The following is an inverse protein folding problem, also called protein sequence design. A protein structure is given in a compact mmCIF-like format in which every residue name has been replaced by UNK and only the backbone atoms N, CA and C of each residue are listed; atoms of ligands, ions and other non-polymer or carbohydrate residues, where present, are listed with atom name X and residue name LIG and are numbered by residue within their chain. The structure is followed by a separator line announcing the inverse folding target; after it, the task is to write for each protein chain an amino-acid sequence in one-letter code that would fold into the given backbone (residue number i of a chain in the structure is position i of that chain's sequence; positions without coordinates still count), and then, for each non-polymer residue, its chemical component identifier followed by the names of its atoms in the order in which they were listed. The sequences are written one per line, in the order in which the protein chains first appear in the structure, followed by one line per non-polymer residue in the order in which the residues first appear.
data_IF_827835171404
#
_entry.id   IF_827835171404
#
_cell.length_a   1.000
_cell.length_b   1.000
_cell.length_c   1.000
_cell.angle_alpha   90.00
_cell.angle_beta   90.00
_cell.angle_gamma   90.00
#
_symmetry.space_group_name_H-M   'P 1'
#
loop_
_entity.id
_entity.type
_entity.pdbx_description
1 polymer ?
#
# COMPACT_ATOMS: atom_id res chain seq x y z
N UNK A 1 -8.60 17.25 -36.05
CA UNK A 1 -9.62 16.86 -34.71
C UNK A 1 -8.96 16.89 -33.64
N UNK A 2 -9.37 17.33 -32.34
CA UNK A 2 -9.37 16.89 -31.09
C UNK A 2 -9.31 15.46 -30.84
N UNK A 3 -8.08 15.11 -29.78
CA UNK A 3 -7.95 14.12 -29.03
C UNK A 3 -9.01 13.72 -28.22
N UNK A 4 -9.86 12.81 -28.52
CA UNK A 4 -10.89 12.08 -27.05
C UNK A 4 -10.85 10.51 -26.36
N UNK A 5 -10.37 11.38 -25.15
CA UNK A 5 -9.94 10.13 -24.19
C UNK A 5 -11.42 9.39 -24.27
N UNK A 6 -10.84 7.72 -24.21
CA UNK A 6 -12.03 6.53 -23.45
C UNK A 6 -12.29 7.44 -21.93
N UNK A 7 -13.39 6.99 -21.72
CA UNK A 7 -14.79 7.80 -20.33
C UNK A 7 -15.06 6.17 -20.04
N UNK A 8 -14.98 5.13 -20.68
CA UNK A 8 -14.81 3.90 -20.30
C UNK A 8 -14.23 3.09 -20.90
N UNK A 9 -13.71 1.79 -19.74
CA UNK A 9 -12.39 1.28 -20.58
C UNK A 9 -13.20 -0.69 -20.91
N UNK A 10 -12.81 -1.34 -21.58
CA UNK A 10 -13.54 -2.40 -22.35
C UNK A 10 -13.43 -3.09 -20.96
N UNK A 11 -15.12 -4.09 -20.96
CA UNK A 11 -15.22 -4.97 -20.06
C UNK A 11 -13.84 -6.40 -20.30
N UNK A 12 -13.71 -6.71 -18.66
CA UNK A 12 -12.74 -7.95 -18.83
C UNK A 12 -13.30 -9.05 -18.20
N UNK A 13 -14.24 -9.99 -18.97
CA UNK A 13 -14.72 -11.29 -19.40
C UNK A 13 -14.17 -12.33 -18.47
N UNK A 14 -12.06 -12.17 -18.23
CA UNK A 14 -11.28 -13.76 -17.72
C UNK A 14 -10.54 -13.44 -17.17
N UNK A 15 -10.51 -12.13 -16.34
CA UNK A 15 -9.81 -11.41 -15.14
C UNK A 15 -9.35 -12.19 -14.15
N UNK A 16 -8.00 -12.83 -13.74
CA UNK A 16 -8.11 -13.28 -11.91
C UNK A 16 -8.67 -12.89 -11.41
N UNK A 17 -9.49 -12.92 -10.48
CA UNK A 17 -10.26 -12.22 -9.58
C UNK A 17 -9.65 -12.80 -7.88
N UNK A 18 -9.09 -14.01 -7.65
CA UNK A 18 -8.26 -14.81 -6.88
C UNK A 18 -6.69 -14.91 -6.65
N UNK A 19 -6.43 -14.19 -5.83
CA UNK A 19 -4.96 -14.39 -5.51
C UNK A 19 -4.82 -14.07 -3.71
N UNK A 20 -5.05 -15.82 -3.31
CA UNK A 20 -5.22 -16.07 -1.70
C UNK A 20 -3.89 -17.00 -2.01
N UNK A 21 -2.60 -16.81 -1.59
CA UNK A 21 -1.47 -17.67 -1.19
C UNK A 21 -1.90 -18.33 0.06
N UNK A 22 -1.29 -19.39 0.27
CA UNK A 22 -1.23 -19.88 1.91
C UNK A 22 -0.85 -19.08 3.04
N UNK A 23 0.54 -18.43 2.60
CA UNK A 23 1.14 -17.60 3.19
C UNK A 23 0.24 -16.17 3.85
N UNK A 24 -0.86 -15.25 3.00
CA UNK A 24 -1.78 -14.66 3.47
C UNK A 24 -3.04 -15.34 4.47
N UNK A 25 -3.23 -16.76 4.40
CA UNK A 25 -4.46 -17.39 5.89
C UNK A 25 -2.95 -17.36 6.93
N UNK A 26 -1.92 -17.70 6.40
CA UNK A 26 -0.83 -18.08 7.58
C UNK A 26 -0.84 -16.57 8.37
N UNK A 27 -0.62 -15.57 7.84
CA UNK A 27 -0.63 -13.98 7.77
C UNK A 27 -1.17 -13.72 8.82
N UNK A 28 -2.34 -13.68 8.37
CA UNK A 28 -3.83 -13.53 8.90
C UNK A 28 -3.83 -14.13 10.16
N UNK A 29 -3.78 -15.45 10.47
CA UNK A 29 -3.72 -16.05 11.75
C UNK A 29 -2.96 -15.70 12.79
N UNK A 30 -1.43 -15.58 12.15
CA UNK A 30 -0.71 -14.80 13.15
C UNK A 30 -0.77 -13.44 13.47
N UNK A 31 -1.15 -12.81 12.55
CA UNK A 31 -1.51 -11.09 13.19
C UNK A 31 -2.81 -11.46 14.02
N UNK A 32 -3.62 -12.04 13.84
CA UNK A 32 -4.87 -12.68 15.16
C UNK A 32 -4.11 -13.21 16.39
N UNK A 33 -3.30 -14.05 16.24
CA UNK A 33 -2.57 -14.31 17.64
C UNK A 33 -1.36 -13.05 18.39
N UNK A 34 -0.87 -12.47 17.67
CA UNK A 34 -0.38 -10.94 18.03
C UNK A 34 -1.09 -10.10 18.75
N UNK A 35 -2.38 -9.85 17.98
CA UNK A 35 -3.14 -9.13 18.49
C UNK A 35 -3.40 -8.61 19.77
N UNK A 36 -3.13 -9.73 21.02
CA UNK A 36 -3.67 -9.55 22.49
C UNK A 36 -2.56 -8.71 23.02
N UNK A 37 -1.15 -8.68 22.23
CA UNK A 37 -0.43 -8.53 23.09
C UNK A 37 0.25 -6.68 22.55
N UNK A 38 -0.93 -6.40 21.59
CA UNK A 38 -0.68 -4.84 20.30
C UNK A 38 -1.84 -3.90 21.33
N UNK A 39 -0.80 -2.83 21.47
CA UNK A 39 -1.14 -1.90 22.27
C UNK A 39 -1.89 -0.76 20.93
N UNK A 40 -1.52 -0.77 19.53
CA UNK A 40 -2.02 0.28 18.86
C UNK A 40 -1.37 -0.27 17.08
N UNK A 41 -2.76 -0.39 16.61
CA UNK A 41 -2.88 -0.94 14.85
C UNK A 41 -2.00 0.55 13.85
N UNK A 42 -1.55 0.39 13.12
CA UNK A 42 -1.64 1.23 12.16
C UNK A 42 -1.30 0.28 11.08
N UNK A 43 -2.98 0.76 10.27
CA UNK A 43 -3.20 0.57 9.02
C UNK A 43 -2.85 1.49 7.54
N UNK A 44 -1.85 0.42 7.18
CA UNK A 44 -1.29 0.92 5.99
C UNK A 44 -2.16 0.92 4.64
N UNK A 45 -2.67 2.16 4.11
CA UNK A 45 -3.64 2.30 2.51
C UNK A 45 -2.41 2.81 1.67
N UNK A 46 -2.78 2.41 0.47
CA UNK A 46 -1.46 3.09 -0.70
C UNK A 46 -2.12 4.43 -1.56
N UNK A 47 -1.90 5.65 -1.10
CA UNK A 47 -2.76 6.84 -1.54
C UNK A 47 -3.09 7.19 -3.41
N UNK A 48 -2.50 6.07 -4.00
CA UNK A 48 -2.90 6.16 -5.18
C UNK A 48 -4.16 5.51 -5.61
N UNK A 49 -4.72 4.67 -4.31
CA UNK A 49 -6.06 3.63 -4.55
C UNK A 49 -6.41 3.51 -3.09
N UNK A 50 -6.92 5.08 -2.62
CA UNK A 50 -7.08 4.82 -0.99
C UNK A 50 -8.67 4.11 -0.75
N UNK A 51 -9.54 3.75 -1.74
CA UNK A 51 -10.90 2.89 -1.41
C UNK A 51 -9.93 1.27 -1.56
N UNK A 52 -9.66 1.23 -3.32
CA UNK A 52 -9.66 -0.18 -3.78
C UNK A 52 -8.43 -0.87 -2.47
N UNK A 53 -7.43 -0.09 -1.61
CA UNK A 53 -6.25 -1.07 -1.07
C UNK A 53 -7.00 -1.08 0.64
N UNK A 54 -8.11 -0.60 0.81
CA UNK A 54 -8.98 -1.26 1.79
C UNK A 54 -8.59 -2.92 1.97
N UNK A 55 -8.95 -3.46 3.55
CA UNK A 55 -8.90 -4.92 3.39
C UNK A 55 -10.22 -4.90 4.32
N UNK A 56 -11.61 -5.41 3.90
CA UNK A 56 -12.40 -5.37 3.90
C UNK A 56 -12.21 -6.68 5.66
N UNK A 57 -10.99 -8.08 5.39
CA UNK A 57 -10.45 -8.42 6.35
C UNK A 57 -9.98 -8.16 7.78
N UNK A 58 -9.53 -7.09 7.48
CA UNK A 58 -9.05 -6.10 8.56
C UNK A 58 -9.95 -5.68 9.67
N UNK A 59 -11.27 -5.22 9.16
CA UNK A 59 -11.69 -4.43 9.76
C UNK A 59 -12.73 -5.18 10.49
N UNK A 60 -13.16 -6.49 10.08
CA UNK A 60 -13.46 -7.64 11.16
C UNK A 60 -12.57 -8.17 11.41
N UNK A 61 -10.91 -8.21 11.80
CA UNK A 61 -10.11 -8.46 12.62
C UNK A 61 -9.21 -7.29 13.70
N UNK A 62 -9.69 -6.39 13.24
CA UNK A 62 -9.37 -5.51 14.35
C UNK A 62 -10.51 -4.85 15.23
N UNK A 63 -11.26 -5.19 15.39
CA UNK A 63 -12.54 -4.78 16.09
C UNK A 63 -12.27 -4.42 17.16
N UNK A 64 -12.68 -3.34 18.03
CA UNK A 64 -12.22 -3.35 19.16
C UNK A 64 -10.61 -2.70 19.80
N UNK A 65 -10.06 -2.52 18.68
CA UNK A 65 -8.54 -1.92 18.57
C UNK A 65 -8.40 -1.24 18.13
N UNK A 66 -7.66 -0.19 19.14
CA UNK A 66 -7.70 1.54 18.28
C UNK A 66 -6.29 1.06 17.25
N UNK A 67 -6.71 2.10 16.27
CA UNK A 67 -5.88 2.24 15.18
C UNK A 67 -5.50 3.50 14.59
N UNK A 68 -4.38 3.76 14.09
CA UNK A 68 -4.07 4.66 12.93
C UNK A 68 -4.20 4.44 11.49
N UNK A 69 -4.84 5.20 10.57
CA UNK A 69 -5.29 4.70 9.44
C UNK A 69 -4.07 5.77 8.60
N UNK A 70 -2.69 5.31 7.28
CA UNK A 70 -1.58 5.56 6.92
C UNK A 70 -1.41 5.64 6.00
N UNK A 71 -1.91 6.75 4.87
CA UNK A 71 -1.92 6.79 3.50
C UNK A 71 -0.49 6.84 3.38
N UNK A 72 0.00 5.60 2.57
CA UNK A 72 1.88 5.67 2.27
C UNK A 72 1.91 6.21 0.84
N UNK A 73 3.10 6.71 0.05
CA UNK A 73 2.91 6.87 -1.31
C UNK A 73 2.49 8.10 -1.30
N UNK A 74 2.45 9.03 -0.63
CA UNK A 74 1.65 10.11 -0.87
C UNK A 74 2.33 11.05 -2.03
N UNK A 75 3.76 11.02 -1.82
CA UNK A 75 4.31 11.84 -2.92
C UNK A 75 3.68 11.41 -4.81
N UNK A 76 3.22 10.19 -4.54
CA UNK A 76 2.65 9.75 -6.16
C UNK A 76 1.25 9.91 -6.46
N UNK A 77 0.67 10.44 -5.03
CA UNK A 77 -0.38 11.73 -5.67
C UNK A 77 -0.88 12.29 -6.64
N UNK A 78 -2.42 13.20 -6.81
CA UNK A 78 -2.31 14.47 -7.94
C UNK A 78 -1.57 15.57 -7.54
N UNK A 79 -0.98 15.24 -6.88
CA UNK A 79 -0.36 17.35 -6.41
C UNK A 79 -1.31 18.14 -6.42
N UNK A 80 -1.60 18.70 -7.02
CA UNK A 80 -2.82 20.25 -6.89
C UNK A 80 -4.01 19.57 -6.38
N UNK A 81 -4.56 18.55 -6.46
CA UNK A 81 -5.76 18.18 -5.91
C UNK A 81 -5.80 17.37 -4.57
N UNK A 82 -4.54 17.18 -4.16
CA UNK A 82 -4.06 16.28 -3.33
C UNK A 82 -4.52 17.24 -1.77
N UNK A 83 -4.77 18.20 -1.51
CA UNK A 83 -5.62 18.64 -0.57
C UNK A 83 -6.76 18.32 -0.14
N UNK A 84 -8.13 18.85 -1.45
CA UNK A 84 -8.67 18.44 -1.58
C UNK A 84 -9.56 17.38 -1.25
N UNK A 85 -8.60 16.00 -2.13
CA UNK A 85 -8.98 14.77 -1.89
C UNK A 85 -8.94 13.92 -0.15
N UNK A 86 -7.67 14.47 0.29
CA UNK A 86 -7.19 14.59 1.45
C UNK A 86 -7.89 14.35 2.81
N UNK A 87 -9.03 15.95 2.70
CA UNK A 87 -10.29 16.64 3.30
C UNK A 87 -10.96 15.19 3.26
N UNK A 88 -11.55 14.97 2.04
CA UNK A 88 -12.07 13.46 1.56
C UNK A 88 -12.28 12.56 2.37
N UNK A 89 -10.51 11.85 2.10
CA UNK A 89 -10.35 10.93 2.75
C UNK A 89 -10.40 11.01 4.32
N UNK A 90 -10.27 12.30 4.31
CA UNK A 90 -10.42 11.95 6.39
C UNK A 90 -11.39 11.76 6.42
N UNK A 91 -12.77 12.58 6.20
CA UNK A 91 -13.95 12.46 6.39
C UNK A 91 -14.29 10.63 6.63
N UNK A 92 -14.11 10.17 5.27
CA UNK A 92 -14.13 8.37 5.58
C UNK A 92 -13.62 7.93 6.58
N UNK A 93 -12.82 8.19 7.29
CA UNK A 93 -12.61 7.93 8.54
C UNK A 93 -13.11 8.48 9.90
N UNK A 94 -14.30 9.18 9.95
CA UNK A 94 -14.41 9.57 10.59
C UNK A 94 -13.30 10.24 12.22
N UNK A 95 -13.85 9.51 13.58
CA UNK A 95 -12.90 9.90 14.21
C UNK A 95 -11.34 8.62 14.37
N UNK A 96 -11.27 8.13 13.55
CA UNK A 96 -10.28 7.22 13.17
C UNK A 96 -9.16 8.19 13.00
N UNK A 97 -7.90 8.65 13.61
CA UNK A 97 -6.68 9.28 13.00
C UNK A 97 -6.50 8.77 11.78
N UNK A 98 -5.70 9.83 11.03
CA UNK A 98 -5.99 9.85 9.48
C UNK A 98 -4.63 10.64 8.99
N UNK A 99 -3.46 9.41 8.50
CA UNK A 99 -2.07 10.38 8.11
C UNK A 99 -2.10 10.07 6.66
N UNK A 100 -1.21 11.08 5.92
CA UNK A 100 -0.62 11.13 4.72
C UNK A 100 0.83 11.21 4.84
N UNK A 101 1.37 10.00 4.53
CA UNK A 101 2.93 10.00 4.57
C UNK A 101 3.63 9.64 3.10
N UNK A 102 4.63 10.45 2.77
CA UNK A 102 5.64 10.68 1.55
C UNK A 102 6.87 9.91 1.94
N UNK A 103 7.20 8.89 0.63
CA UNK A 103 7.83 8.25 1.08
C UNK A 103 9.45 9.10 0.58
N UNK A 104 10.52 9.63 1.28
CA UNK A 104 11.45 9.97 0.80
C UNK A 104 12.28 9.25 -0.14
N UNK A 105 12.44 9.33 -1.10
CA UNK A 105 12.96 9.69 -2.57
C UNK A 105 13.14 10.24 -3.63
N UNK A 106 12.79 11.33 -3.38
CA UNK A 106 12.60 12.17 -4.53
C UNK A 106 13.78 12.42 -4.79
N UNK A 107 14.52 11.70 -5.86
CA UNK A 107 15.94 11.83 -6.79
C UNK A 107 16.11 13.22 -7.18
N UNK A 108 15.05 14.04 -7.99
CA UNK A 108 14.63 14.57 -8.50
C UNK A 108 14.52 16.21 -8.14
N UNK A 109 14.63 16.54 -6.54
CA UNK A 109 14.20 17.66 -5.93
C UNK A 109 15.30 18.04 -5.33
N UNK A 110 16.08 19.23 -6.22
CA UNK A 110 16.62 20.01 -5.19
C UNK A 110 16.36 21.30 -4.42
N UNK A 111 14.40 21.12 -4.05
CA UNK A 111 13.96 21.58 -3.48
C UNK A 111 12.68 20.95 -2.34
N UNK A 112 13.22 21.19 -1.38
CA UNK A 112 12.40 20.72 -0.13
C UNK A 112 11.38 19.26 -0.10
N UNK A 113 11.44 18.50 -1.31
CA UNK A 113 10.88 17.40 -0.81
C UNK A 113 11.48 15.86 0.06
N UNK A 114 12.16 16.12 0.40
CA UNK A 114 12.94 15.24 1.69
C UNK A 114 12.49 15.84 3.06
N UNK A 115 12.53 17.37 3.21
CA UNK A 115 11.88 18.20 4.21
C UNK A 115 10.59 17.44 4.83
N UNK A 116 9.41 17.47 3.80
CA UNK A 116 7.96 17.40 3.54
C UNK A 116 7.75 16.16 3.70
N UNK A 117 8.79 14.68 3.53
CA UNK A 117 8.47 13.80 3.48
C UNK A 117 9.26 13.20 5.22
N UNK A 118 10.32 14.00 5.57
CA UNK A 118 10.48 14.15 7.06
C UNK A 118 9.88 14.46 8.01
N UNK A 119 8.89 15.66 7.83
CA UNK A 119 8.14 16.03 8.87
C UNK A 119 6.92 15.61 8.64
N UNK A 120 6.09 14.78 7.93
CA UNK A 120 5.07 13.84 7.97
C UNK A 120 5.39 12.58 8.66
N UNK A 121 6.36 11.77 8.47
CA UNK A 121 6.76 10.66 9.47
C UNK A 121 7.57 11.43 10.81
N UNK A 122 7.63 12.45 11.47
CA UNK A 122 7.79 12.77 12.66
C UNK A 122 6.78 13.21 12.84
N UNK A 123 5.40 13.68 12.48
CA UNK A 123 4.28 13.77 12.95
C UNK A 123 3.72 12.72 13.31
N UNK A 124 3.90 11.16 12.72
CA UNK A 124 3.38 10.30 13.21
C UNK A 124 4.10 9.71 14.35
N UNK A 125 5.34 9.91 14.33
CA UNK A 125 6.44 9.71 15.73
C UNK A 125 5.88 10.40 16.93
N UNK A 126 5.34 11.48 16.75
CA UNK A 126 4.85 12.11 17.78
C UNK A 126 3.67 11.82 18.32
N UNK A 127 2.84 11.40 17.29
CA UNK A 127 1.38 10.86 17.86
C UNK A 127 1.84 9.57 18.41
N UNK A 128 2.62 8.78 17.78
CA UNK A 128 3.14 7.29 18.41
C UNK A 128 3.20 7.42 19.79
N UNK A 129 4.57 8.70 20.01
CA UNK A 129 5.06 8.93 21.78
C UNK A 129 3.20 9.39 22.33
N UNK A 130 2.72 10.32 22.08
CA UNK A 130 1.42 10.65 22.47
C UNK A 130 0.84 9.48 23.28
N UNK A 131 0.39 8.93 22.32
CA UNK A 131 -0.21 7.87 22.68
C UNK A 131 0.71 6.80 23.83
N UNK A 132 1.98 6.44 23.20
CA UNK A 132 2.52 5.79 24.33
C UNK A 132 2.56 6.49 25.59
N UNK A 133 2.93 7.54 25.52
CA UNK A 133 2.93 8.43 27.01
C UNK A 133 1.35 8.61 27.97
N UNK A 134 -0.09 8.26 27.24
CA UNK A 134 -1.27 7.99 27.71
C UNK A 134 -1.27 6.91 28.59
N UNK A 135 -0.43 6.00 28.19
CA UNK A 135 -0.81 4.29 27.87
C UNK A 135 0.55 4.41 28.51
N UNK A 136 1.26 5.04 29.13
CA UNK A 136 2.86 4.38 29.86
C UNK A 136 2.65 2.87 30.39
N UNK A 137 3.90 2.49 29.66
CA UNK A 137 4.24 1.14 30.02
C UNK A 137 5.97 0.88 30.44
N UNK A 138 6.06 0.14 31.89
CA UNK A 138 7.91 -0.03 31.80
C UNK A 138 8.39 -0.98 30.57
N UNK A 139 7.38 -2.25 30.25
CA UNK A 139 7.59 -3.38 29.46
C UNK A 139 7.49 -2.49 27.96
N UNK A 140 7.50 -1.88 27.17
CA UNK A 140 7.59 -0.77 25.99
C UNK A 140 6.24 -1.05 25.44
N UNK A 141 5.74 -0.17 24.53
CA UNK A 141 4.68 -0.28 23.72
C UNK A 141 4.71 -0.79 22.54
N UNK A 142 3.97 -1.47 22.27
CA UNK A 142 4.17 -2.74 20.86
C UNK A 142 2.91 -2.39 19.88
N UNK A 143 3.35 -2.13 18.84
CA UNK A 143 2.55 -1.05 17.63
C UNK A 143 2.39 -2.51 16.27
N UNK A 144 1.22 -2.84 15.53
CA UNK A 144 1.92 -3.54 14.55
C UNK A 144 1.32 -2.60 13.27
N UNK A 145 2.14 -3.07 12.58
CA UNK A 145 1.55 -2.33 11.44
C UNK A 145 0.89 -3.48 10.23
N UNK A 146 0.22 -3.24 9.56
CA UNK A 146 -0.92 -3.92 8.87
C UNK A 146 -1.11 -3.11 7.38
N UNK A 147 -1.79 -4.00 6.41
CA UNK A 147 -2.03 -3.39 5.32
C UNK A 147 -1.48 -4.77 3.90
N UNK A 148 -2.11 -4.15 2.97
CA UNK A 148 -2.13 -4.70 1.48
C UNK A 148 -0.55 -5.21 1.34
N UNK A 149 -0.20 -6.29 0.56
CA UNK A 149 1.17 -6.48 -0.08
C UNK A 149 1.35 -5.02 -0.83
N UNK A 150 3.07 -5.04 -0.62
CA UNK A 150 3.75 -3.66 -1.12
C UNK A 150 3.23 -2.11 -1.00
N UNK A 151 1.95 -2.18 -0.28
CA UNK A 151 1.47 -0.78 0.57
C UNK A 151 2.63 0.17 0.86
N UNK A 152 3.82 -0.05 1.38
CA UNK A 152 4.99 0.54 1.97
C UNK A 152 5.48 0.47 3.61
N UNK A 153 4.64 -0.41 3.95
CA UNK A 153 4.73 -0.86 5.27
C UNK A 153 6.50 -0.87 5.99
N UNK A 154 6.97 -1.68 5.30
CA UNK A 154 8.70 -1.86 5.73
C UNK A 154 9.30 -0.98 5.21
N UNK A 155 9.06 0.32 4.30
CA UNK A 155 9.44 1.67 3.70
C UNK A 155 9.01 2.12 4.66
N UNK A 156 7.68 2.23 5.82
CA UNK A 156 7.64 2.91 6.62
C UNK A 156 8.54 2.99 8.05
N UNK A 157 8.12 1.76 7.86
CA UNK A 157 9.10 0.58 9.28
C UNK A 157 10.48 1.60 9.65
N UNK A 158 11.47 1.34 8.06
CA UNK A 158 12.87 1.79 8.05
C UNK A 158 12.68 3.63 8.14
N UNK A 159 11.84 4.05 7.61
CA UNK A 159 11.84 5.87 7.83
C UNK A 159 11.26 5.93 9.28
N UNK A 160 10.86 5.26 10.10
CA UNK A 160 10.30 5.48 11.47
C UNK A 160 11.32 5.50 12.27
N UNK A 161 12.11 4.07 12.15
CA UNK A 161 13.30 3.92 12.84
C UNK A 161 14.45 4.87 12.41
N UNK A 162 14.84 5.12 11.22
CA UNK A 162 16.09 6.30 11.25
C UNK A 162 15.49 7.07 11.74
N UNK A 163 14.02 7.90 11.81
CA UNK A 163 13.80 9.28 12.47
C UNK A 163 13.91 8.98 13.66
N UNK A 164 13.34 8.17 14.06
CA UNK A 164 12.82 7.72 15.77
C UNK A 164 14.34 7.36 16.99
N UNK A 165 15.26 6.35 15.90
CA UNK A 165 16.51 5.89 17.16
C UNK A 165 17.63 6.16 15.88
N UNK A 166 17.61 7.10 14.97
CA UNK A 166 18.43 7.16 13.98
C UNK A 166 19.84 5.93 13.72
N UNK A 167 18.99 4.64 13.38
CA UNK A 167 19.50 3.49 12.76
C UNK A 167 19.34 3.01 11.50
N UNK A 168 20.31 2.07 11.32
CA UNK A 168 19.86 1.90 9.57
C UNK A 168 18.78 1.46 9.75
N UNK A 169 18.71 0.73 8.13
CA UNK A 169 17.36 -0.42 7.85
C UNK A 169 17.21 -1.55 8.32
N UNK A 170 16.06 -2.10 8.62
CA UNK A 170 16.19 -3.70 9.36
C UNK A 170 14.85 -4.44 8.78
N UNK A 171 14.19 -3.86 7.19
CA UNK A 171 13.33 -4.39 6.95
C UNK A 171 13.68 -4.41 5.44
N UNK A 172 14.00 -5.68 4.38
CA UNK A 172 14.00 -5.51 2.96
C UNK A 172 13.10 -4.87 2.71
N UNK A 173 13.43 -4.01 1.13
CA UNK A 173 11.98 -3.26 0.67
C UNK A 173 12.14 -3.44 -1.26
N UNK A 174 11.12 -4.18 -1.30
CA UNK A 174 11.29 -4.31 -3.35
C UNK A 174 9.99 -4.15 -3.58
N UNK A 175 10.06 -4.24 -4.93
CA UNK A 175 8.69 -4.03 -5.73
C UNK A 175 7.55 -5.17 -6.04
N UNK A 176 8.56 -6.24 -5.88
CA UNK A 176 7.25 -7.60 -5.93
C UNK A 176 6.69 -8.26 -4.66
N UNK A 177 5.56 -8.23 -4.58
CA UNK A 177 5.11 -8.89 -2.95
C UNK A 177 5.44 -10.31 -2.51
N UNK A 178 6.24 -10.21 -1.41
CA UNK A 178 6.90 -11.05 -0.69
C UNK A 178 8.03 -11.23 -0.59
N UNK A 179 8.99 -9.79 -0.59
CA UNK A 179 10.00 -9.51 -0.20
C UNK A 179 10.29 -9.73 1.20
N UNK A 180 9.50 -9.24 2.15
CA UNK A 180 9.80 -8.85 3.52
C UNK A 180 9.86 -10.81 4.31
N UNK A 181 11.11 -10.76 4.54
CA UNK A 181 11.32 -11.92 5.68
C UNK A 181 10.93 -11.50 7.10
N UNK A 182 10.39 -12.63 7.81
CA UNK A 182 9.57 -12.84 8.89
C UNK A 182 10.75 -11.94 9.63
N UNK A 183 10.56 -10.82 10.32
CA UNK A 183 11.02 -10.27 11.24
C UNK A 183 10.08 -10.77 12.71
N UNK A 184 10.37 -11.40 13.30
CA UNK A 184 9.76 -12.08 14.54
C UNK A 184 9.72 -11.63 15.52
N UNK A 185 10.56 -10.79 15.83
CA UNK A 185 10.76 -9.70 17.10
C UNK A 185 9.97 -7.85 17.14
N UNK A 186 9.71 -7.62 17.97
CA UNK A 186 9.49 -6.09 17.44
C UNK A 186 10.89 -5.33 16.98
N UNK A 187 10.81 -4.29 16.19
CA UNK A 187 11.95 -3.47 15.86
C UNK A 187 11.71 -1.72 16.66
N UNK A 188 12.52 -1.88 17.42
CA UNK A 188 12.48 -0.12 18.22
C UNK A 188 12.57 0.53 17.32
N UNK A 189 11.43 1.74 17.07
CA UNK A 189 11.63 2.71 16.85
C UNK A 189 11.71 4.27 17.49
N UNK A 190 11.32 3.87 18.88
CA UNK A 190 11.60 4.98 20.07
C UNK A 190 12.28 4.91 20.84
N UNK A 191 12.93 5.38 21.56
CA UNK A 191 13.99 4.83 22.54
C UNK A 191 13.29 4.51 24.06
N UNK A 192 13.21 4.01 24.61
CA UNK A 192 13.18 4.08 26.54
C UNK A 192 13.66 5.01 27.15
N UNK A 193 12.89 5.32 28.46
CA UNK A 193 13.74 6.49 28.94
C UNK A 193 14.96 6.25 29.48
N UNK A 194 15.13 4.80 29.96
CA UNK A 194 16.29 4.02 30.47
C UNK A 194 17.50 4.13 28.97
N UNK A 195 17.06 4.27 27.48
CA UNK A 195 17.82 3.80 26.69
C UNK A 195 18.68 6.08 26.55
N UNK A 196 18.07 6.88 26.90
CA UNK A 196 18.17 8.10 26.97
C UNK A 196 18.98 8.30 27.86
N UNK A 197 18.72 8.11 29.08
CA UNK A 197 19.66 8.20 30.14
C UNK A 197 21.08 7.24 30.22
N UNK A 198 21.05 6.23 29.73
CA UNK A 198 22.50 5.92 28.97
C UNK A 198 23.45 6.64 27.88
N UNK A 199 22.25 7.70 27.27
CA UNK A 199 23.03 8.16 26.23
C UNK A 199 24.65 9.33 27.07
N UNK A 200 24.90 9.87 26.03
CA UNK A 200 26.57 10.74 26.25
C UNK A 200 25.44 12.24 26.43
N UNK A 201 26.04 13.09 27.53
CA UNK A 201 24.90 14.66 27.89
C UNK A 201 25.26 14.76 26.69
N UNK A 202 25.74 15.18 25.44
CA UNK A 202 25.69 15.62 24.09
C UNK A 202 24.21 15.55 22.82
N UNK A 203 24.08 14.18 23.52
CA UNK A 203 22.88 13.29 22.83
C UNK A 203 21.81 13.10 23.09
N UNK A 204 21.15 13.77 24.53
CA UNK A 204 20.21 13.79 25.03
C UNK A 204 19.00 14.59 24.76
N UNK A 205 19.48 15.48 24.00
CA UNK A 205 18.69 16.26 23.17
C UNK A 205 17.94 16.31 22.00
N UNK A 206 18.85 15.11 21.46
CA UNK A 206 18.44 15.07 19.92
C UNK A 206 17.45 14.17 19.79
N UNK A 207 16.52 13.68 20.72
CA UNK A 207 15.83 12.12 20.81
C UNK A 207 15.20 11.67 22.32
N UNK A 208 13.47 11.67 21.84
CA UNK A 208 12.91 11.48 23.12
C UNK A 208 12.36 10.14 23.15
N UNK A 209 12.78 9.60 24.62
CA UNK A 209 12.16 8.23 25.18
C UNK A 209 10.88 8.52 25.31
N UNK A 210 10.51 7.42 26.16
CA UNK A 210 9.21 7.28 26.01
C UNK A 210 8.71 5.95 27.02
N UNK A 211 8.74 5.73 28.49
CA UNK A 211 8.62 4.17 29.04
C UNK A 211 9.87 3.19 28.72
N UNK A 212 9.37 1.96 28.54
CA UNK A 212 10.11 1.26 28.19
C UNK A 212 10.28 1.20 26.59
N UNK A 213 10.38 2.50 25.94
CA UNK A 213 10.08 2.68 24.24
C UNK A 213 9.06 1.70 23.45
N UNK A 214 9.09 2.43 22.13
CA UNK A 214 8.24 1.89 21.22
C UNK A 214 8.64 0.64 20.43
N UNK A 215 7.77 -0.32 20.32
CA UNK A 215 8.48 -1.58 19.09
C UNK A 215 7.39 -1.11 18.32
N UNK A 216 7.54 -2.28 17.06
CA UNK A 216 6.93 -2.31 15.96
C UNK A 216 7.33 -3.66 15.25
N UNK A 217 5.96 -3.95 15.11
CA UNK A 217 5.72 -5.43 14.55
C UNK A 217 5.57 -5.00 12.85
N UNK A 218 6.06 -5.88 12.24
CA UNK A 218 5.99 -5.52 10.97
C UNK A 218 5.27 -7.27 10.30
N UNK A 219 4.20 -7.20 9.88
CA UNK A 219 3.60 -8.18 9.08
C UNK A 219 3.62 -8.25 7.96
N UNK A 220 3.45 -9.96 7.39
CA UNK A 220 3.53 -9.77 5.66
C UNK A 220 2.11 -9.24 5.35
N UNK A 221 2.03 -8.80 4.17
CA UNK A 221 0.81 -7.88 3.51
C UNK A 221 -0.22 -9.36 3.56
N UNK A 222 -1.21 -8.65 3.96
CA UNK A 222 -2.58 -9.31 3.93
C UNK A 222 -3.20 -9.49 2.72
N UNK A 223 -3.01 -10.02 1.49
CA UNK A 223 -4.01 -9.36 0.57
C UNK A 223 -5.70 -10.00 0.67
N UNK A 224 -6.33 -9.77 -0.47
CA UNK A 224 -7.98 -10.26 -0.25
C UNK A 224 -8.17 -11.37 -0.73
N UNK A 225 -9.03 -12.46 -0.37
CA UNK A 225 -9.20 -13.77 -1.01
C UNK A 225 -9.62 -13.64 -1.91
N UNK A 226 -10.54 -12.39 -2.92
CA UNK A 226 -11.08 -12.26 -3.74
C UNK A 226 -11.63 -10.63 -4.14
N UNK A 227 -11.04 -10.72 -5.03
CA UNK A 227 -11.33 -8.84 -5.31
C UNK A 227 -12.70 -8.87 -6.05
N UNK A 228 -13.89 -8.44 -5.61
CA UNK A 228 -15.18 -8.14 -6.34
C UNK A 228 -14.98 -7.71 -7.49
N UNK A 229 -14.40 -6.65 -7.99
CA UNK A 229 -14.43 -5.81 -9.15
C UNK A 229 -12.93 -5.94 -10.22
N UNK A 230 -13.26 -6.20 -11.37
CA UNK A 230 -12.12 -6.06 -12.23
C UNK A 230 -11.14 -5.01 -12.13
N UNK A 231 -11.71 -3.73 -12.19
CA UNK A 231 -11.26 -2.54 -11.69
C UNK A 231 -10.45 -2.18 -10.76
N UNK A 232 -11.02 -2.52 -9.54
CA UNK A 232 -10.43 -2.91 -8.49
C UNK A 232 -8.90 -3.97 -8.39
N UNK A 233 -8.91 -5.26 -9.02
CA UNK A 233 -8.03 -5.79 -9.14
C UNK A 233 -6.49 -5.56 -10.36
N UNK A 234 -7.36 -4.49 -11.30
CA UNK A 234 -6.06 -3.86 -12.25
C UNK A 234 -5.84 -2.90 -11.46
N UNK A 235 -6.14 -1.92 -10.80
CA UNK A 235 -5.84 -1.18 -10.04
C UNK A 235 -4.50 -1.86 -8.66
N UNK A 236 -5.04 -3.12 -8.63
CA UNK A 236 -4.30 -3.31 -7.53
C UNK A 236 -2.96 -3.99 -8.25
N UNK A 237 -3.05 -4.39 -9.20
CA UNK A 237 -2.00 -4.94 -9.99
C UNK A 237 -1.50 -3.59 -10.54
N UNK A 238 -1.81 -2.76 -11.00
CA UNK A 238 -0.75 -1.29 -11.46
C UNK A 238 0.10 -0.92 -10.36
N UNK A 239 -0.82 -0.93 -8.97
CA UNK A 239 -0.13 -0.75 -7.57
C UNK A 239 1.31 -1.45 -7.23
N UNK A 240 1.18 -3.14 -7.06
CA UNK A 240 2.25 -3.52 -7.34
C UNK A 240 1.90 -4.60 -5.47
N UNK A 241 0.28 -4.80 -5.91
CA UNK A 241 0.16 -5.52 -4.58
C UNK A 241 -0.26 -6.57 -5.44
N UNK A 242 -0.47 -7.19 -6.26
CA UNK A 242 -0.03 -8.67 -6.82
C UNK A 242 1.09 -8.88 -7.60
N UNK A 243 1.88 -9.95 -8.06
CA UNK A 243 2.58 -10.31 -9.04
C UNK A 243 2.01 -9.70 -10.24
N UNK A 244 3.25 -8.93 -10.73
CA UNK A 244 3.25 -8.30 -12.16
C UNK A 244 2.39 -9.78 -13.34
N UNK A 245 2.88 -10.92 -13.07
CA UNK A 245 2.77 -11.94 -14.25
C UNK A 245 1.17 -12.28 -13.77
N UNK A 246 0.42 -11.71 -12.94
CA UNK A 246 -1.16 -12.07 -12.76
C UNK A 246 -2.29 -11.95 -13.75
N UNK A 247 -1.77 -10.85 -14.37
CA UNK A 247 -2.81 -9.74 -15.49
C UNK A 247 -1.53 -9.63 -16.74
N UNK A 248 -1.76 -9.94 -18.09
CA UNK A 248 -1.07 -9.48 -18.78
C UNK A 248 -0.45 -8.01 -18.91
N UNK A 249 0.64 -8.21 -18.93
CA UNK A 249 1.70 -6.59 -18.96
C UNK A 249 0.82 -5.80 -19.88
N UNK A 250 0.90 -5.77 -21.61
CA UNK A 250 -0.15 -4.77 -22.16
C UNK A 250 -1.16 -4.45 -21.67
N UNK A 251 -2.31 -5.44 -21.49
CA UNK A 251 -3.45 -5.34 -20.65
C UNK A 251 -3.53 -4.21 -19.50
N UNK A 252 -2.69 -4.27 -19.16
CA UNK A 252 -2.45 -3.16 -17.46
C UNK A 252 -1.75 -2.02 -18.04
N UNK A 253 -0.83 -1.89 -19.17
CA UNK A 253 -0.40 -0.61 -20.02
C UNK A 253 -1.67 -0.02 -20.35
N UNK A 254 -2.58 -0.75 -21.03
CA UNK A 254 -3.66 -0.29 -22.11
C UNK A 254 -4.91 0.57 -20.77
N UNK A 255 -4.83 -0.12 -19.27
CA UNK A 255 -5.56 0.00 -18.50
C UNK A 255 -4.76 1.42 -17.91
N UNK A 256 -3.64 1.68 -17.45
CA UNK A 256 -2.86 2.82 -17.29
C UNK A 256 -2.97 3.80 -18.18
N UNK A 257 -2.66 3.86 -19.67
CA UNK A 257 -3.30 4.23 -20.39
C UNK A 257 -4.75 5.24 -20.68
N UNK A 258 -5.44 4.23 -20.16
CA UNK A 258 -6.86 4.69 -20.24
C UNK A 258 -6.60 5.96 -18.64
N UNK A 259 -6.06 5.53 -17.92
CA UNK A 259 -6.35 6.33 -16.60
C UNK A 259 -5.39 8.23 -17.10
N UNK A 260 -4.40 8.17 -17.63
CA UNK A 260 -3.13 8.94 -17.77
C UNK A 260 -4.23 9.85 -18.88
N UNK A 261 -4.83 9.13 -19.66
CA UNK A 261 -5.99 10.49 -20.78
C UNK A 261 -6.88 10.93 -19.93
N UNK A 262 -7.34 10.64 -18.87
CA UNK A 262 -8.67 10.89 -17.72
C UNK A 262 -7.55 11.84 -16.95
N UNK A 263 -6.45 11.81 -16.90
CA UNK A 263 -5.63 12.82 -16.40
C UNK A 263 -5.29 14.29 -17.55
N UNK A 264 -4.61 13.99 -18.01
CA UNK A 264 -3.72 14.51 -19.43
C UNK A 264 -3.18 13.57 -20.08
N UNK A 265 -3.48 13.48 -21.05
CA UNK A 265 -2.75 12.72 -22.67
C UNK A 265 -1.07 13.30 -22.62
N UNK A 266 -0.82 14.48 -22.03
CA UNK A 266 0.64 15.49 -21.36
C UNK A 266 1.20 14.35 -20.75
N UNK A 267 1.07 13.63 -20.28
CA UNK A 267 1.90 12.65 -19.59
C UNK A 267 2.89 11.78 -20.30
N UNK A 268 2.51 11.50 -21.58
CA UNK A 268 3.22 10.50 -22.55
C UNK A 268 3.53 11.56 -24.03
N UNK A 269 3.22 12.66 -23.80
CA UNK A 269 3.16 13.38 -24.81
C UNK A 269 4.74 13.57 -25.39
N UNK A 270 6.03 13.08 -24.94
CA UNK A 270 7.67 13.11 -25.16
C UNK A 270 7.23 11.81 -26.00
N UNK A 271 6.38 10.91 -25.47
CA UNK A 271 6.27 9.59 -26.83
C UNK A 271 6.02 9.67 -28.29
N UNK A 272 4.91 9.98 -28.24
CA UNK A 272 4.01 10.25 -29.12
C UNK A 272 2.60 11.55 -29.13
N UNK A 273 1.85 11.18 -30.10
CA UNK A 273 0.67 12.16 -30.05
C UNK A 273 -0.70 11.60 -29.63
N UNK A 274 -1.18 12.28 -28.63
CA UNK A 274 -2.39 12.23 -27.67
C UNK A 274 -2.79 10.66 -28.64
N UNK A 275 -2.97 9.24 -27.64
CA UNK A 275 -3.57 8.06 -28.55
C UNK A 275 -4.71 7.16 -27.48
N UNK A 276 -5.33 6.35 -27.83
CA UNK A 276 -6.28 5.32 -27.04
C UNK A 276 -5.65 3.86 -27.45
N UNK A 277 -4.42 3.82 -28.04
CA UNK A 277 -4.19 2.63 -28.71
C UNK A 277 -2.73 2.81 -27.69
N UNK A 278 -2.76 1.62 -27.29
CA UNK A 278 -1.79 0.62 -26.16
C UNK A 278 -0.10 0.79 -27.04
N UNK A 279 -0.79 0.18 -28.23
CA UNK A 279 0.06 -0.54 -29.19
C UNK A 279 1.29 0.34 -29.76
N UNK A 280 -0.01 1.84 -30.02
CA UNK A 280 1.35 2.78 -30.49
C UNK A 280 2.24 3.92 -29.66
N UNK A 281 1.66 3.76 -28.51
CA UNK A 281 2.42 4.17 -27.22
C UNK A 281 3.40 2.89 -27.27
N UNK A 282 3.37 2.49 -26.90
CA UNK A 282 4.25 0.86 -26.74
C UNK A 282 5.19 1.08 -27.98
N UNK A 283 5.12 0.90 -28.79
CA UNK A 283 5.99 0.86 -29.50
C UNK A 283 6.64 2.47 -30.32
N UNK A 284 6.01 3.63 -29.54
CA UNK A 284 6.90 4.91 -29.73
C UNK A 284 7.60 4.82 -28.54
N UNK A 285 7.00 4.16 -26.88
CA UNK A 285 8.29 4.10 -25.95
C UNK A 285 9.78 2.96 -26.22
N UNK A 286 9.05 2.19 -26.76
CA UNK A 286 10.25 1.01 -27.71
C UNK A 286 11.48 1.61 -28.60
N UNK A 287 10.86 2.44 -29.12
CA UNK A 287 11.45 3.01 -29.80
C UNK A 287 12.80 4.12 -29.50
N UNK A 288 12.13 5.48 -28.71
CA UNK A 288 12.96 6.26 -27.79
C UNK A 288 13.73 5.71 -27.08
N UNK A 289 13.07 4.53 -26.34
CA UNK A 289 13.87 4.19 -25.42
C UNK A 289 15.34 2.77 -25.61
N UNK A 290 15.04 2.27 -26.39
CA UNK A 290 16.29 1.30 -26.98
C UNK A 290 15.08 -0.15 -26.48
N UNK A 291 14.36 0.06 -26.55
CA UNK A 291 13.53 -1.55 -26.24
C UNK A 291 13.56 -2.69 -27.27
N UNK A 292 14.16 -3.56 -27.65
CA UNK A 292 14.19 -3.53 -28.69
C UNK A 292 14.87 -4.94 -28.87
N UNK A 293 13.67 -6.06 -29.22
CA UNK A 293 14.05 -7.15 -29.19
C UNK A 293 14.98 -7.69 -30.54
N UNK A 294 15.18 -9.28 -31.02
CA UNK A 294 15.81 -9.46 -31.75
C UNK A 294 15.51 -9.29 -33.37
N UNK A 295 16.72 -8.55 -33.64
CA UNK A 295 15.99 -7.91 -35.03
C UNK A 295 14.99 -6.74 -35.37
N UNK A 296 15.25 -6.07 -34.17
CA UNK A 296 14.98 -4.78 -34.62
C UNK A 296 13.51 -4.69 -34.13
N UNK A 297 12.40 -5.73 -33.68
CA UNK A 297 11.14 -5.70 -33.42
C UNK A 297 11.31 -5.31 -31.90
N UNK A 298 10.06 -4.76 -31.87
CA UNK A 298 9.36 -3.76 -30.87
C UNK A 298 9.53 -4.65 -29.17
N UNK A 299 9.54 -5.46 -28.25
CA UNK A 299 9.17 -5.86 -27.33
C UNK A 299 8.28 -4.98 -26.49
N UNK A 300 6.90 -5.53 -26.47
CA UNK A 300 5.63 -4.78 -26.22
C UNK A 300 5.37 -5.29 -25.11
N UNK A 301 5.83 -6.70 -24.20
CA UNK A 301 5.94 -6.63 -23.24
C UNK A 301 6.48 -6.34 -22.12
N UNK A 302 7.55 -6.40 -22.23
CA UNK A 302 8.80 -5.71 -21.47
C UNK A 302 8.81 -3.85 -21.68
N UNK A 303 8.21 -3.23 -22.49
CA UNK A 303 8.02 -1.70 -22.94
C UNK A 303 6.58 -1.52 -21.90
N UNK A 304 5.91 -2.43 -21.77
CA UNK A 304 4.72 -2.65 -20.91
C UNK A 304 5.16 -2.74 -19.49
N UNK A 305 5.69 -3.59 -19.27
CA UNK A 305 6.14 -3.68 -17.78
C UNK A 305 7.19 -2.48 -17.04
N UNK A 306 8.08 -1.93 -18.17
CA UNK A 306 8.81 -0.78 -18.18
C UNK A 306 8.04 0.69 -17.84
N UNK A 307 6.62 0.73 -18.59
CA UNK A 307 6.13 2.41 -18.95
C UNK A 307 5.23 1.86 -17.21
N UNK A 308 4.70 0.53 -16.76
CA UNK A 308 4.08 0.18 -15.07
C UNK A 308 5.33 0.78 -14.33
N UNK A 309 6.10 0.37 -14.35
CA UNK A 309 7.23 0.97 -13.21
C UNK A 309 7.67 2.22 -13.18
N UNK A 310 7.69 3.02 -14.74
CA UNK A 310 8.23 4.26 -14.56
C UNK A 310 6.65 5.15 -13.98
N UNK A 311 5.59 4.51 -14.04
CA UNK A 311 4.46 5.24 -13.04
C UNK A 311 4.36 4.96 -11.59
N UNK A 312 4.61 3.58 -11.30
CA UNK A 312 5.00 3.45 -9.85
C UNK A 312 6.09 4.35 -9.24
N UNK A 313 7.01 4.95 -10.15
CA UNK A 313 8.22 5.71 -9.57
C UNK A 313 7.52 7.28 -9.62
N UNK A 314 6.56 7.00 -9.61
CA UNK A 314 5.91 8.39 -10.95
C UNK A 314 6.78 9.00 -11.59
N UNK A 315 7.47 8.73 -12.66
CA UNK A 315 7.72 9.40 -13.67
C UNK A 315 6.97 9.39 -15.09
N UNK A 316 5.84 9.16 -14.94
CA UNK A 316 4.69 8.95 -16.08
C UNK A 316 3.20 9.37 -15.33
N UNK A 317 3.06 10.12 -14.81
CA UNK A 317 2.40 11.21 -14.12
C UNK A 317 2.06 10.31 -12.69
N UNK A 318 1.42 11.18 -11.38
CA UNK A 318 1.08 11.27 -10.11
C UNK A 318 -0.34 11.83 -9.97
N UNK A 319 -0.86 10.36 -9.76
CA UNK A 319 -2.32 10.80 -9.55
C UNK A 319 -2.88 9.14 -9.33
N UNK A 320 -4.44 9.52 -9.02
CA UNK A 320 -4.78 8.91 -7.95
C UNK A 320 -6.33 8.01 -8.96
N UNK A 321 -6.19 6.15 -9.00
CA UNK A 321 -6.64 5.41 -9.69
C UNK A 321 -8.09 5.50 -9.55
N UNK A 322 -8.45 5.94 -7.93
CA UNK A 322 -9.67 5.33 -7.41
C UNK A 322 -10.58 6.81 -7.58
N UNK A 323 -10.98 7.42 -7.80
CA UNK A 323 -12.58 8.22 -7.57
C UNK A 323 -12.31 9.04 -6.13
N UNK A 324 -12.16 9.96 -5.60
CA UNK A 324 -12.11 10.33 -4.38
C UNK A 324 -13.36 11.35 -4.16
N UNK A 325 -14.49 11.02 -3.84
CA UNK A 325 -15.90 11.65 -3.52
C UNK A 325 -16.77 11.22 -1.85
N UNK A 326 -17.40 12.51 -1.62
CA UNK A 326 -18.24 11.73 -0.28
C UNK A 326 -18.76 10.49 -0.39
N UNK A 327 -19.35 10.32 -1.73
CA UNK A 327 -20.11 8.54 -1.47
C UNK A 327 -19.35 7.49 -2.16
N UNK A 328 -18.00 7.81 -2.51
CA UNK A 328 -17.34 6.54 -2.93
C UNK A 328 -17.09 5.34 -2.24
N UNK A 329 -16.84 6.10 -0.56
CA UNK A 329 -16.88 4.65 0.46
C UNK A 329 -18.23 3.99 0.66
N UNK A 330 -19.02 4.51 0.82
CA UNK A 330 -20.57 3.78 0.90
C UNK A 330 -21.04 3.07 -0.15
N UNK A 331 -20.24 3.50 -1.77
CA UNK A 331 -20.43 2.49 -2.34
C UNK A 331 -19.48 1.42 -2.61
N UNK A 332 -18.39 1.67 -2.21
CA UNK A 332 -17.71 0.27 -2.33
C UNK A 332 -17.97 -0.41 -0.74
N UNK A 333 -18.52 -0.06 0.16
CA UNK A 333 -18.87 -0.68 1.09
C UNK A 333 -20.46 -1.85 0.47
N UNK A 334 -21.20 -1.13 0.10
CA UNK A 334 -22.06 -1.62 -0.74
C UNK A 334 -21.68 -2.89 -1.36
N UNK A 335 -20.81 -2.54 -2.52
CA UNK A 335 -20.60 -3.67 -3.52
C UNK A 335 -19.62 -4.30 -2.98
N UNK A 336 -19.27 -4.37 -1.61
CA UNK A 336 -18.30 -5.52 -1.18
C UNK A 336 -19.24 -6.20 -0.04
N UNK A 337 -20.50 -5.95 0.08
CA UNK A 337 -21.72 -6.64 1.16
C UNK A 337 -22.61 -7.54 -0.17
N UNK A 338 -22.42 -6.82 -1.36
CA UNK A 338 -23.34 -7.46 -2.36
C UNK A 338 -22.59 -9.14 -2.46
N UNK A 339 -21.31 -8.66 -2.43
CA UNK A 339 -20.34 -10.10 -2.98
C UNK A 339 -20.60 -11.19 -2.03
N UNK A 340 -21.76 -12.03 -2.26
CA UNK A 340 -21.83 -13.34 -1.96
C UNK A 340 -20.52 -14.41 -1.97
N UNK A 341 -19.76 -14.95 -0.90
CA UNK A 341 -18.41 -15.88 -1.58
C UNK A 341 -18.85 -16.84 -3.10
N UNK A 342 -17.88 -16.76 -3.90
CA UNK A 342 -18.34 -17.98 -5.33
C UNK A 342 -18.86 -19.27 -4.58
N UNK A 343 -19.58 -19.59 -5.33
CA UNK A 343 -20.30 -21.13 -5.17
C UNK A 343 -18.93 -21.61 -4.43
N UNK A 344 -18.04 -21.84 -5.79
CA UNK A 344 -17.30 -22.78 -5.30
C UNK A 344 -15.85 -22.40 -4.18
N UNK A 345 -15.75 -20.88 -3.90
CA UNK A 345 -14.80 -20.29 -2.29
C UNK A 345 -16.19 -20.48 -1.38
N UNK A 346 -17.52 -20.37 -1.42
CA UNK A 346 -18.30 -21.03 -0.39
C UNK A 346 -18.27 -22.53 0.07
N UNK A 347 -18.12 -23.91 -1.27
CA UNK A 347 -17.87 -24.44 -1.01
C UNK A 347 -16.54 -25.30 -0.59
N UNK A 348 -15.53 -24.17 -1.16
CA UNK A 348 -14.13 -24.61 -0.18
C UNK A 348 -14.32 -24.24 1.17
N UNK A 349 -14.59 -22.88 1.62
CA UNK A 349 -14.42 -22.90 2.81
C UNK A 349 -15.81 -23.38 4.31
N UNK A 350 -16.78 -23.49 3.34
CA UNK A 350 -17.30 -25.10 4.14
C UNK A 350 -16.73 -26.25 4.52
N UNK A 351 -15.71 -26.96 3.55
CA UNK A 351 -15.19 -27.77 3.43
C UNK A 351 -14.05 -27.73 4.42
N UNK A 352 -13.46 -26.57 4.51
CA UNK A 352 -12.16 -25.99 5.39
C UNK A 352 -12.77 -25.85 7.05
N UNK A 353 -13.67 -25.30 7.11
CA UNK A 353 -14.89 -25.52 8.49
C UNK A 353 -14.65 -26.15 8.85
N UNK A 354 -15.27 -27.66 8.45
CA UNK A 354 -15.95 -28.94 8.48
C UNK A 354 -14.39 -29.81 8.67
N UNK A 355 -13.24 -29.61 7.85
CA UNK A 355 -12.26 -30.14 8.09
C UNK A 355 -11.54 -29.78 9.56
N UNK A 356 -11.71 -28.27 9.82
CA UNK A 356 -11.33 -27.97 11.31
C UNK A 356 -12.60 -28.54 12.54
N UNK A 357 -13.48 -28.40 12.28
CA UNK A 357 -14.63 -28.92 13.06
C UNK A 357 -13.86 -30.03 13.53
N UNK A 358 -13.79 -31.47 12.18
CA UNK A 358 -13.49 -32.84 12.66
C UNK A 358 -11.91 -32.67 13.64
N UNK A 359 -10.95 -31.89 13.21
CA UNK A 359 -9.89 -31.95 14.24
C UNK A 359 -10.00 -31.64 15.35
N UNK A 360 -10.69 -30.62 15.65
CA UNK A 360 -10.93 -30.60 17.02
C UNK A 360 -11.65 -31.83 17.58
N UNK A 361 -12.66 -31.93 16.85
CA UNK A 361 -13.23 -33.85 17.20
C UNK A 361 -12.18 -34.60 17.67
N UNK A 362 -11.42 -35.04 16.67
CA UNK A 362 -10.65 -35.81 17.02
C UNK A 362 -9.36 -35.86 18.08
N UNK A 363 -8.86 -34.81 18.89
CA UNK A 363 -8.19 -34.09 19.63
C UNK A 363 -8.52 -34.58 21.26
N UNK A 364 -9.69 -35.40 21.20
CA UNK A 364 -10.30 -35.76 22.47
C UNK A 364 -10.20 -36.96 23.04
#
# INVERSE_FOLDING_TARGET
MSFLPRHVFPQLPSLPRSYFLGHHKSGLTKMKSLLSSIDLVIECRDYRVPLTSRNPLFESSLEGKERIIVYTKRDLGGGARDSRNEDVIRKWHGATPCMFIRNGKDESSSDGGDYKARKSVLGLLDLLRQHAQSRWKLVGHRIMIVGMPNVGKSTLLNALRAHGIHKGKVAATGAQPGVTRKVSSGVKIVPSEDDIAALEPGMRGKVQGVGGGIYLLDTPGVFIPYVPDAHAMMKLALCGSVKDTIIPPVMLADYLLYHMNLHSPTLYADYCSATNDVVELLSAIAQKTGRLGKGGAVDTEATALWMIQKWRQGMMGRFLLDRVDEGALELAKVEEEGVAPSMNQARRAERERRRERNRARGEK
#
